data_IF_786087079047
#
_entry.id   IF_786087079047
#
_cell.length_a   1.000
_cell.length_b   1.000
_cell.length_c   1.000
_cell.angle_alpha   90.00
_cell.angle_beta   90.00
_cell.angle_gamma   90.00
#
_symmetry.space_group_name_H-M   'P 1'
#
loop_
_entity.id
_entity.type
_entity.pdbx_description
1 polymer ?
#
# COMPACT_ATOMS: atom_id res chain seq x y z
N UNK A 1 2.59 7.82 -12.77
CA UNK A 1 1.88 6.52 -12.24
C UNK A 1 2.23 7.08 -10.60
N UNK A 2 0.86 6.88 -10.30
CA UNK A 2 0.07 6.95 -8.55
C UNK A 2 0.22 5.93 -8.12
N UNK A 3 0.90 5.99 -6.68
CA UNK A 3 1.07 5.34 -5.64
C UNK A 3 0.25 5.74 -4.81
N UNK A 4 -0.94 4.72 -4.03
CA UNK A 4 -1.68 5.20 -3.37
C UNK A 4 -1.35 4.27 -1.55
N UNK A 5 -1.24 5.05 -0.88
CA UNK A 5 -0.77 4.37 0.54
C UNK A 5 -2.19 4.36 1.81
N UNK A 6 -3.23 3.56 1.52
CA UNK A 6 -4.67 3.63 2.46
C UNK A 6 -4.07 3.06 3.69
N UNK A 7 -4.84 3.78 5.22
CA UNK A 7 -4.59 3.75 6.47
C UNK A 7 -5.18 2.09 6.68
N UNK A 8 -4.07 1.63 7.44
CA UNK A 8 -4.88 -0.10 7.61
C UNK A 8 -5.46 0.25 8.37
N UNK A 9 -6.65 -1.24 7.96
CA UNK A 9 -7.91 -1.09 8.87
C UNK A 9 -8.03 -2.40 9.76
N UNK A 10 -6.93 -3.17 10.03
CA UNK A 10 -6.98 -4.31 10.42
C UNK A 10 -6.84 -3.78 12.45
N UNK A 11 -7.55 -4.30 12.97
CA UNK A 11 -7.06 -4.39 14.69
C UNK A 11 -6.41 -4.07 15.40
N UNK A 12 -5.35 -3.21 15.86
CA UNK A 12 -4.29 -3.70 16.51
C UNK A 12 -3.04 -3.45 15.51
N UNK A 13 -3.87 -2.67 14.25
CA UNK A 13 -2.27 -2.48 13.24
C UNK A 13 -1.96 -1.19 13.56
N UNK A 14 -0.50 -1.09 13.99
CA UNK A 14 -0.26 1.06 14.00
C UNK A 14 0.80 0.99 12.88
N UNK A 15 0.98 -0.11 12.03
CA UNK A 15 1.63 0.15 11.10
C UNK A 15 1.21 0.77 10.44
N UNK A 16 1.99 1.33 8.88
CA UNK A 16 1.91 2.04 7.36
C UNK A 16 2.58 1.45 6.91
N UNK A 17 2.24 1.14 5.51
CA UNK A 17 2.88 0.63 4.24
C UNK A 17 4.09 1.52 3.47
N UNK A 18 3.55 2.92 4.21
CA UNK A 18 5.26 3.62 3.45
C UNK A 18 5.47 4.79 4.38
N UNK A 19 6.88 5.07 5.39
CA UNK A 19 6.94 6.55 6.00
C UNK A 19 7.23 7.54 5.06
N UNK A 20 7.26 9.05 5.61
CA UNK A 20 7.64 9.72 4.74
C UNK A 20 9.03 9.44 3.93
N UNK A 21 10.04 8.95 4.42
CA UNK A 21 11.35 8.71 4.20
C UNK A 21 10.79 7.90 3.04
N UNK A 22 10.27 7.05 3.01
CA UNK A 22 9.88 6.40 1.86
C UNK A 22 8.87 6.98 0.70
N UNK A 23 8.27 7.75 0.87
CA UNK A 23 7.54 8.78 0.21
C UNK A 23 8.85 9.45 -0.54
N UNK A 24 9.80 10.30 0.27
CA UNK A 24 10.46 10.75 -0.74
C UNK A 24 11.42 9.65 -1.66
N UNK A 25 11.56 8.63 -1.32
CA UNK A 25 12.47 7.94 -1.94
C UNK A 25 11.15 7.27 -3.63
N UNK A 26 10.36 7.31 -3.27
CA UNK A 26 9.34 6.71 -4.44
C UNK A 26 9.06 8.36 -5.39
N UNK A 27 9.23 9.32 -5.02
CA UNK A 27 8.79 10.58 -5.79
C UNK A 27 10.36 10.30 -6.43
N UNK A 28 11.48 10.16 -5.73
CA UNK A 28 12.86 9.95 -6.37
C UNK A 28 12.99 9.21 -7.98
N UNK A 29 11.78 8.27 -7.73
CA UNK A 29 11.96 7.28 -8.34
C UNK A 29 11.28 7.39 -9.91
N UNK A 30 10.13 8.25 -9.65
CA UNK A 30 9.17 9.21 -10.85
C UNK A 30 8.07 8.91 -10.75
N UNK A 31 7.43 8.12 -9.13
CA UNK A 31 6.15 8.23 -9.03
C UNK A 31 5.63 9.53 -8.40
N UNK A 32 3.81 9.36 -8.55
CA UNK A 32 3.19 10.54 -7.35
C UNK A 32 3.08 9.69 -6.28
N UNK A 33 2.87 10.14 -5.07
CA UNK A 33 2.35 9.18 -3.74
C UNK A 33 1.08 9.97 -3.36
N UNK A 34 0.18 9.51 -3.02
CA UNK A 34 -1.11 9.88 -2.35
C UNK A 34 -1.15 9.12 -1.06
N UNK A 35 -1.17 9.49 0.33
CA UNK A 35 -1.65 9.26 1.68
C UNK A 35 -3.14 9.20 1.94
N UNK A 36 -3.35 8.42 2.61
CA UNK A 36 -5.08 8.36 3.09
C UNK A 36 -4.50 9.21 4.51
N UNK A 37 -5.49 10.40 4.38
CA UNK A 37 -5.87 11.25 5.75
C UNK A 37 -5.66 10.54 6.53
N UNK A 38 -4.94 10.26 7.90
CA UNK A 38 -4.51 9.80 9.11
C UNK A 38 -3.68 8.48 8.91
N UNK A 39 -3.36 8.03 8.15
CA UNK A 39 -2.59 6.76 7.67
C UNK A 39 -1.55 6.22 8.07
N UNK A 40 -0.85 7.40 8.68
CA UNK A 40 0.62 7.31 9.53
C UNK A 40 0.47 7.74 10.52
N UNK A 41 -0.91 7.86 11.54
CA UNK A 41 -1.22 8.31 12.64
C UNK A 41 -0.76 7.48 14.03
N UNK A 42 -1.05 6.03 13.53
CA UNK A 42 -0.70 5.02 14.61
C UNK A 42 0.71 4.88 14.93
N UNK A 43 1.62 5.71 13.58
CA UNK A 43 3.18 5.51 13.67
C UNK A 43 3.96 6.22 13.90
N UNK A 44 2.95 7.29 14.79
CA UNK A 44 3.93 8.65 14.76
C UNK A 44 3.95 9.35 13.56
N UNK A 45 3.47 9.49 12.52
CA UNK A 45 3.42 9.69 11.25
C UNK A 45 2.42 11.08 11.27
N UNK A 46 2.30 12.10 11.42
CA UNK A 46 0.83 12.87 11.03
C UNK A 46 0.64 13.26 9.05
N UNK A 47 -0.16 13.86 9.12
CA UNK A 47 -0.21 14.33 7.43
C UNK A 47 0.73 14.95 7.17
N UNK A 48 1.29 16.31 7.95
CA UNK A 48 1.68 16.97 7.56
C UNK A 48 3.18 16.73 7.44
N UNK A 49 3.84 15.72 7.91
CA UNK A 49 5.10 14.93 7.01
C UNK A 49 5.24 14.28 6.14
N UNK A 50 3.87 13.65 5.92
CA UNK A 50 3.44 13.26 4.44
C UNK A 50 3.73 14.27 3.03
N UNK A 51 3.12 15.98 3.50
CA UNK A 51 2.55 16.60 2.55
C UNK A 51 4.37 16.96 2.57
N UNK A 52 5.39 17.26 3.80
CA UNK A 52 6.31 17.87 3.27
C UNK A 52 7.36 16.79 2.65
N UNK A 53 7.23 15.77 2.64
CA UNK A 53 7.94 14.57 1.82
C UNK A 53 6.89 14.74 0.35
N UNK A 54 6.39 15.22 0.54
CA UNK A 54 6.04 15.55 -1.07
C UNK A 54 4.51 14.91 -1.88
N UNK A 55 4.06 13.72 -0.44
CA UNK A 55 3.16 13.03 -0.69
C UNK A 55 1.84 14.09 -0.61
N UNK A 56 0.51 13.96 -1.72
CA UNK A 56 -0.99 13.84 -1.25
C UNK A 56 -1.34 13.63 -0.19
N UNK A 57 -2.41 14.29 0.82
CA UNK A 57 -3.25 13.74 1.49
C UNK A 57 -4.09 13.86 1.18
N UNK A 58 -5.17 12.48 1.06
CA UNK A 58 -5.95 12.54 -0.15
C UNK A 58 -7.11 11.90 1.54
N UNK A 59 -8.60 11.87 0.84
CA UNK A 59 -9.58 10.52 1.20
C UNK A 59 -9.12 9.41 1.14
N UNK A 60 -10.18 8.45 1.81
CA UNK A 60 -9.86 7.42 1.15
C UNK A 60 -10.25 6.58 0.03
N UNK A 61 -10.99 6.83 -1.13
CA UNK A 61 -11.47 6.65 -1.77
C UNK A 61 -10.43 7.02 -3.13
N UNK A 62 -10.03 8.03 -2.69
CA UNK A 62 -8.95 8.35 -3.63
C UNK A 62 -7.85 7.76 -3.80
N UNK A 63 -7.25 7.57 -2.43
CA UNK A 63 -5.98 6.44 -2.07
C UNK A 63 -5.97 5.52 -2.79
N UNK A 64 -7.55 4.72 -2.43
CA UNK A 64 -7.96 2.99 -3.26
C UNK A 64 -8.35 3.43 -4.38
N UNK A 65 -8.30 4.86 -5.41
CA UNK A 65 -8.31 4.92 -6.73
C UNK A 65 -7.21 5.19 -7.52
N UNK A 66 -5.60 4.66 -6.76
CA UNK A 66 -4.17 5.20 -7.21
C UNK A 66 -4.05 3.78 -8.00
N UNK A 67 -2.81 3.81 -8.85
CA UNK A 67 -2.55 3.14 -9.94
C UNK A 67 -2.14 1.82 -9.79
N UNK A 68 -0.86 2.09 -8.61
CA UNK A 68 -0.49 1.07 -7.56
C UNK A 68 -0.77 0.95 -5.92
N UNK A 69 -1.63 0.05 -5.36
CA UNK A 69 -1.66 0.13 -3.75
C UNK A 69 -1.00 -0.70 -2.83
N UNK A 70 -0.06 0.33 -2.07
CA UNK A 70 0.59 -0.75 -1.49
C UNK A 70 0.09 -0.66 0.21
N UNK A 71 -0.22 -1.91 0.69
CA UNK A 71 -1.02 -1.97 1.85
C UNK A 71 -0.17 -2.91 2.66
N UNK A 72 -0.28 -3.12 4.02
CA UNK A 72 0.55 -3.81 4.58
C UNK A 72 -0.38 -5.41 5.07
N UNK A 73 -1.26 -5.05 5.27
CA UNK A 73 -2.19 -5.95 5.41
C UNK A 73 -3.10 -6.48 4.61
N UNK A 74 -3.85 -7.68 4.77
CA UNK A 74 -5.00 -7.57 3.41
C UNK A 74 -5.88 -7.23 2.92
N UNK A 75 -6.63 -6.76 2.10
CA UNK A 75 -7.64 -5.82 1.88
C UNK A 75 -9.13 -6.46 2.33
N UNK A 76 -9.70 -5.52 3.07
CA UNK A 76 -11.22 -6.10 3.24
C UNK A 76 -12.29 -6.12 2.36
N UNK A 77 -13.21 -6.83 2.49
CA UNK A 77 -14.19 -7.12 1.71
C UNK A 77 -14.41 -5.53 0.69
N UNK A 78 -14.90 -4.49 1.96
CA UNK A 78 -15.22 -3.43 1.54
C UNK A 78 -13.93 -2.82 0.78
N UNK A 79 -12.93 -3.14 1.28
CA UNK A 79 -11.58 -2.17 0.44
C UNK A 79 -11.48 -3.09 -0.87
N UNK A 80 -12.09 -3.78 -1.39
CA UNK A 80 -11.52 -4.71 -1.96
C UNK A 80 -12.79 -3.69 -3.17
N UNK A 81 -13.75 -3.57 -2.58
CA UNK A 81 -15.30 -2.73 -3.26
C UNK A 81 -14.33 -1.39 -3.86
N UNK A 82 -13.43 -1.07 -3.25
CA UNK A 82 -12.91 0.48 -3.64
C UNK A 82 -11.44 0.18 -4.69
N UNK A 83 -11.64 -0.75 -5.04
CA UNK A 83 -10.40 -1.10 -6.05
C UNK A 83 -11.06 -1.44 -7.54
N UNK A 84 -10.58 -1.07 -8.41
CA UNK A 84 -10.85 -1.03 -9.73
C UNK A 84 -9.76 -2.17 -10.59
N UNK A 85 -10.66 -2.18 -11.69
CA UNK A 85 -10.13 -3.39 -12.62
C UNK A 85 -8.29 -2.61 -13.68
N UNK A 86 -7.36 -3.10 -13.19
CA UNK A 86 -6.30 -2.77 -13.96
C UNK A 86 -5.52 -1.90 -12.57
N UNK A 87 -5.88 -2.08 -11.55
CA UNK A 87 -4.93 -2.00 -10.77
C UNK A 87 -4.02 -2.77 -9.97
N UNK A 88 -2.85 -2.38 -9.48
CA UNK A 88 -2.03 -3.54 -8.41
C UNK A 88 -1.70 -3.33 -7.40
N UNK A 89 -1.96 -4.33 -6.89
CA UNK A 89 -1.50 -4.55 -5.36
C UNK A 89 -0.43 -4.85 -4.50
N UNK A 90 0.48 -4.29 -3.65
CA UNK A 90 1.64 -4.74 -3.09
C UNK A 90 1.29 -4.96 -1.66
N UNK A 91 1.40 -5.92 -0.98
CA UNK A 91 0.66 -6.27 0.43
C UNK A 91 1.11 -8.08 0.53
N UNK A 92 1.08 -8.15 1.74
CA UNK A 92 1.19 -9.68 2.16
C UNK A 92 -0.36 -10.16 2.31
N UNK A 93 -0.16 -11.21 1.39
CA UNK A 93 -1.67 -11.54 1.25
C UNK A 93 -1.82 -13.01 1.96
N UNK A 94 -1.26 -13.87 1.51
CA UNK A 94 -0.82 -15.13 2.68
C UNK A 94 -1.94 -15.85 1.95
N UNK A 95 -1.83 -16.25 0.41
CA UNK A 95 -2.49 -16.79 -0.58
C UNK A 95 -2.93 -17.88 -0.02
N UNK A 96 -2.52 -19.16 0.05
CA UNK A 96 -3.15 -20.11 1.17
C UNK A 96 -3.78 -20.38 2.26
N UNK A 97 -3.48 -19.21 2.85
CA UNK A 97 -4.89 -19.23 3.60
C UNK A 97 -5.93 -18.35 3.43
N UNK A 98 -5.89 -17.35 2.25
CA UNK A 98 -7.07 -16.38 2.03
C UNK A 98 -7.32 -16.62 0.28
N UNK A 99 -7.62 -17.99 -0.06
CA UNK A 99 -7.82 -18.87 -1.24
C UNK A 99 -9.10 -17.52 -2.04
N UNK A 100 -10.18 -17.23 -1.33
CA UNK A 100 -11.07 -16.67 -1.55
C UNK A 100 -10.85 -15.12 -1.91
N UNK A 101 -9.78 -14.45 -0.84
CA UNK A 101 -9.59 -13.03 -0.62
C UNK A 101 -8.56 -13.07 -2.36
N UNK A 102 -8.02 -14.01 -3.00
CA UNK A 102 -7.06 -13.80 -3.85
C UNK A 102 -8.01 -14.44 -5.00
N UNK A 103 -9.29 -15.08 -5.26
CA UNK A 103 -10.41 -14.82 -5.89
C UNK A 103 -11.17 -13.73 -6.43
N UNK A 104 -11.52 -13.08 -5.40
CA UNK A 104 -11.99 -11.96 -5.23
C UNK A 104 -11.22 -10.72 -5.72
N UNK A 105 -10.04 -10.61 -5.98
CA UNK A 105 -9.07 -9.42 -6.05
C UNK A 105 -9.16 -10.36 -7.79
N UNK A 106 -9.11 -11.65 -8.55
CA UNK A 106 -8.73 -11.63 -9.67
C UNK A 106 -10.23 -11.86 -10.60
N UNK A 107 -11.37 -11.28 -9.74
CA UNK A 107 -12.35 -11.24 -10.38
C UNK A 107 -12.73 -9.90 -10.90
N UNK A 108 -11.63 -8.98 -9.59
CA UNK A 108 -11.93 -7.53 -10.19
C UNK A 108 -10.43 -7.00 -10.98
N UNK A 109 -10.11 -8.13 -11.94
CA UNK A 109 -9.12 -7.88 -12.36
C UNK A 109 -7.74 -7.04 -11.98
N UNK A 110 -7.49 -7.27 -10.61
CA UNK A 110 -6.39 -6.45 -10.00
C UNK A 110 -5.61 -7.58 -9.82
N UNK A 111 -4.26 -7.00 -10.27
CA UNK A 111 -2.54 -7.55 -10.28
C UNK A 111 -2.29 -7.19 -8.92
N UNK A 112 -1.85 -8.54 -8.45
CA UNK A 112 -1.73 -8.69 -7.12
C UNK A 112 -0.18 -9.06 -6.90
N UNK A 113 0.60 -8.27 -6.25
CA UNK A 113 2.17 -8.59 -6.34
C UNK A 113 1.88 -8.74 -4.44
N UNK A 114 1.91 -10.77 -3.90
CA UNK A 114 2.14 -10.62 -2.15
C UNK A 114 3.64 -10.82 -2.37
N UNK A 115 3.84 -9.79 -1.31
CA UNK A 115 5.06 -9.37 -0.90
C UNK A 115 5.97 -10.91 -0.08
N UNK A 116 4.60 -11.31 0.56
CA UNK A 116 5.35 -12.45 1.54
C UNK A 116 5.58 -13.77 -0.09
N UNK A 117 5.36 -13.80 -1.21
CA UNK A 117 5.57 -14.52 -2.30
C UNK A 117 7.13 -14.16 -3.04
N UNK A 118 7.47 -12.71 -2.74
CA UNK A 118 8.55 -12.35 -3.56
C UNK A 118 9.93 -13.22 -3.15
N UNK A 119 10.80 -13.63 -3.78
CA UNK A 119 11.89 -14.42 -3.31
C UNK A 119 12.43 -13.20 -2.77
N UNK A 120 13.48 -13.69 -1.73
CA UNK A 120 14.63 -12.83 -0.96
C UNK A 120 15.93 -12.57 -2.15
N UNK A 121 15.75 -12.62 -3.38
CA UNK A 121 16.65 -12.56 -4.29
C UNK A 121 16.85 -10.66 -5.11
N UNK A 122 17.35 -10.44 -6.20
CA UNK A 122 17.56 -9.28 -6.93
C UNK A 122 16.09 -8.91 -6.75
N UNK A 123 14.91 -8.84 -6.49
CA UNK A 123 13.56 -8.49 -6.16
C UNK A 123 13.38 -7.34 -5.24
N UNK A 124 14.19 -8.06 -4.78
CA UNK A 124 13.94 -7.34 -2.93
C UNK A 124 14.53 -6.00 -2.50
N UNK A 125 15.65 -5.71 -3.69
CA UNK A 125 16.14 -4.08 -3.70
C UNK A 125 14.89 -3.46 -3.70
N UNK A 126 13.83 -3.38 -4.70
CA UNK A 126 13.23 -2.51 -5.13
C UNK A 126 11.90 -2.40 -4.29
N UNK A 127 11.71 -3.77 -3.81
CA UNK A 127 10.57 -3.71 -2.34
C UNK A 127 11.61 -3.14 -1.24
N UNK A 128 12.79 -3.00 -0.94
CA UNK A 128 13.53 -3.03 0.64
C UNK A 128 12.69 -1.83 0.77
N UNK A 129 12.65 -0.51 -0.04
CA UNK A 129 12.49 1.35 0.53
C UNK A 129 11.06 0.78 1.34
N UNK A 130 10.33 -0.55 0.89
CA UNK A 130 9.21 -0.44 1.96
C UNK A 130 9.14 -1.48 3.10
N UNK A 131 10.14 -2.62 2.62
CA UNK A 131 10.67 -3.79 4.02
C UNK A 131 11.13 -2.73 5.09
N UNK A 132 12.05 -1.76 4.43
CA UNK A 132 13.06 -1.30 5.60
C UNK A 132 12.58 -0.25 6.42
N UNK A 133 11.43 0.19 6.13
CA UNK A 133 10.36 1.22 6.85
C UNK A 133 9.50 -0.39 8.18
N UNK A 134 9.62 -1.36 8.06
CA UNK A 134 8.81 -2.35 8.85
C UNK A 134 9.58 -2.28 10.27
N UNK A 135 10.81 -1.86 9.59
CA UNK A 135 11.79 -2.10 11.39
C UNK A 135 11.92 -1.31 12.43
#
# INVERSE_FOLDING_TARGET
MLIGIPKESLHGETRVAATPDTVAKLLKLGFEVAVQSNAGALASFDDASYAQAGAKVVKEKEAWGADIIFKLNAPTDAEIELMHEGQTLVSFIRPAQNSELVDKLNAKKVTVLAMDMVPRISRAQSLDALSSTAN
#
